data_IF_689650159183
#
_entry.id   IF_689650159183
#
_cell.length_a   1.000
_cell.length_b   1.000
_cell.length_c   1.000
_cell.angle_alpha   90.00
_cell.angle_beta   90.00
_cell.angle_gamma   90.00
#
_symmetry.space_group_name_H-M   'P 1'
#
loop_
_entity.id
_entity.type
_entity.pdbx_description
1 polymer ?
#
# COMPACT_ATOMS: atom_id res chain seq x y z
N UNK A 1 12.80 -2.86 -9.07
CA UNK A 1 11.82 -3.77 -8.41
C UNK A 1 11.12 -4.58 -8.52
N UNK A 2 10.18 -4.75 -10.05
CA UNK A 2 9.27 -5.58 -10.36
C UNK A 2 9.66 -7.19 -10.60
N UNK A 3 11.14 -6.97 -11.07
CA UNK A 3 12.16 -7.96 -11.45
C UNK A 3 12.70 -8.95 -10.35
N UNK A 4 12.76 -8.41 -8.84
CA UNK A 4 12.69 -9.23 -7.60
C UNK A 4 11.22 -9.54 -7.37
N UNK A 5 10.63 -9.38 -8.04
CA UNK A 5 8.68 -10.04 -7.43
C UNK A 5 8.32 -10.96 -8.40
N UNK A 6 8.79 -11.02 -9.70
CA UNK A 6 8.66 -12.23 -10.44
C UNK A 6 8.46 -13.63 -9.71
N UNK A 7 7.76 -14.96 -10.15
CA UNK A 7 7.34 -15.75 -9.27
C UNK A 7 7.54 -15.92 -8.21
N UNK A 8 7.50 -14.96 -7.25
CA UNK A 8 7.65 -14.95 -5.69
C UNK A 8 6.37 -14.59 -5.30
N UNK A 9 6.37 -15.17 -3.82
CA UNK A 9 4.75 -14.80 -3.19
C UNK A 9 4.57 -13.11 -2.30
N UNK A 10 3.60 -12.55 -3.11
CA UNK A 10 3.46 -11.57 -1.97
C UNK A 10 2.51 -11.53 -1.32
N UNK A 11 2.75 -11.36 0.70
CA UNK A 11 1.72 -11.45 1.54
C UNK A 11 1.32 -10.22 1.78
N UNK A 12 -0.23 -10.02 1.81
CA UNK A 12 -0.96 -8.94 2.01
C UNK A 12 -1.22 -8.79 3.74
N UNK A 13 -0.21 -7.86 4.75
CA UNK A 13 -0.35 -8.29 6.17
C UNK A 13 -1.63 -6.78 6.66
N UNK A 14 -2.55 -6.96 6.83
CA UNK A 14 -3.35 -5.99 7.43
C UNK A 14 -4.47 -6.50 8.05
N UNK A 15 -4.76 -5.67 8.84
CA UNK A 15 -5.76 -6.00 10.24
C UNK A 15 -6.79 -4.64 10.18
N UNK A 16 -8.22 -5.37 9.76
CA UNK A 16 -9.30 -4.40 9.88
C UNK A 16 -9.61 -3.61 11.35
N UNK A 17 -10.45 -2.88 11.96
CA UNK A 17 -10.50 -2.00 12.94
C UNK A 17 -11.94 -2.90 13.75
N UNK A 18 -11.09 -2.89 14.66
CA UNK A 18 -11.76 -4.24 16.14
C UNK A 18 -11.17 -5.11 15.85
N UNK A 19 -10.14 -5.47 15.20
CA UNK A 19 -9.34 -6.95 14.89
C UNK A 19 -8.39 -6.76 16.14
N UNK A 20 -7.94 -7.87 16.90
CA UNK A 20 -7.13 -7.98 18.01
C UNK A 20 -5.51 -7.79 17.42
N UNK A 21 -5.24 -8.05 16.21
CA UNK A 21 -4.21 -7.78 15.27
C UNK A 21 -4.21 -6.41 15.06
N UNK A 22 -4.89 -5.47 15.04
CA UNK A 22 -5.16 -3.93 15.20
C UNK A 22 -4.14 -2.98 15.36
N UNK A 23 -2.68 -3.33 15.43
CA UNK A 23 -1.81 -2.58 15.62
C UNK A 23 -0.51 -2.68 14.78
N UNK A 24 -0.13 -1.26 14.46
CA UNK A 24 1.04 -1.03 13.94
C UNK A 24 2.54 -2.43 13.91
N UNK A 25 2.42 -2.11 14.97
CA UNK A 25 3.47 -3.17 15.40
C UNK A 25 3.65 -4.68 15.25
N UNK A 26 2.09 -5.22 15.54
CA UNK A 26 1.52 -6.78 15.24
C UNK A 26 1.80 -6.98 13.82
N UNK A 27 1.15 -5.69 12.77
CA UNK A 27 1.39 -6.17 11.53
C UNK A 27 3.07 -6.35 10.93
N UNK A 28 3.60 -4.89 11.57
CA UNK A 28 5.07 -5.10 11.44
C UNK A 28 5.87 -6.32 11.70
N UNK A 29 5.55 -7.17 12.68
CA UNK A 29 5.88 -8.44 12.99
C UNK A 29 5.39 -9.24 12.16
N UNK A 30 4.53 -9.22 11.58
CA UNK A 30 3.22 -10.15 10.42
C UNK A 30 4.14 -10.07 9.18
N UNK A 31 4.44 -9.05 8.73
CA UNK A 31 5.33 -8.88 7.65
C UNK A 31 7.05 -9.10 7.62
N UNK A 32 7.46 -9.17 8.56
CA UNK A 32 8.65 -9.56 9.39
C UNK A 32 9.11 -11.55 9.62
N UNK A 33 7.54 -11.78 9.93
CA UNK A 33 7.51 -13.49 9.65
C UNK A 33 6.92 -13.49 8.14
N UNK A 34 6.53 -12.87 7.58
CA UNK A 34 6.16 -12.98 6.06
C UNK A 34 7.85 -13.06 5.32
N UNK A 35 8.47 -12.57 5.62
CA UNK A 35 9.95 -11.96 4.93
C UNK A 35 10.63 -13.26 5.12
N UNK A 36 10.87 -13.61 6.78
CA UNK A 36 11.06 -15.06 7.11
C UNK A 36 10.71 -16.41 6.52
N UNK A 37 9.37 -16.38 6.17
CA UNK A 37 9.29 -17.53 5.24
C UNK A 37 9.34 -17.27 4.08
N UNK A 38 10.21 -17.08 3.55
CA UNK A 38 10.24 -16.54 2.14
C UNK A 38 9.39 -15.67 1.10
N UNK A 39 8.83 -15.01 1.64
CA UNK A 39 7.89 -13.51 0.32
C UNK A 39 8.79 -13.35 -0.05
N UNK A 40 8.52 -12.57 -1.07
CA UNK A 40 9.48 -12.10 -2.04
C UNK A 40 8.69 -10.65 -2.02
N UNK A 41 7.86 -9.84 -1.74
CA UNK A 41 7.30 -8.30 -1.07
C UNK A 41 5.98 -8.63 -0.17
N UNK A 42 5.73 -7.92 0.46
CA UNK A 42 4.58 -7.73 1.01
C UNK A 42 3.43 -6.25 0.15
N UNK A 43 2.42 -6.53 0.97
CA UNK A 43 1.29 -5.13 0.58
C UNK A 43 0.63 -5.08 2.32
N UNK A 44 0.77 -3.51 2.04
CA UNK A 44 0.13 -2.71 3.58
C UNK A 44 -0.88 -2.04 3.23
N UNK A 45 -1.47 -1.89 4.20
CA UNK A 45 -2.72 -0.87 4.17
C UNK A 45 -2.78 0.25 5.54
N UNK A 46 -2.58 1.26 5.40
CA UNK A 46 -2.09 2.71 5.94
C UNK A 46 -0.73 3.20 6.28
N UNK A 47 -0.66 4.54 6.20
CA UNK A 47 0.77 4.95 6.30
C UNK A 47 1.21 4.80 7.34
N UNK A 48 0.73 4.49 8.94
CA UNK A 48 1.42 4.00 9.97
C UNK A 48 1.77 3.14 10.00
N UNK A 49 1.31 1.51 9.27
CA UNK A 49 1.33 0.56 9.11
C UNK A 49 2.68 0.50 8.07
N UNK A 50 2.61 0.88 6.91
CA UNK A 50 3.75 1.08 5.80
C UNK A 50 4.68 1.39 6.65
N UNK A 51 5.19 2.77 7.59
CA UNK A 51 5.78 3.19 8.13
C UNK A 51 6.49 1.99 9.15
N UNK A 52 5.57 1.55 9.63
CA UNK A 52 6.38 0.19 11.02
C UNK A 52 6.97 -0.80 9.91
N UNK A 53 6.35 -1.05 8.55
CA UNK A 53 6.44 -2.55 8.03
C UNK A 53 8.06 -2.53 7.64
N UNK A 54 8.06 -1.02 6.87
CA UNK A 54 9.66 -0.47 6.71
C UNK A 54 10.93 -0.62 7.66
N UNK A 55 10.65 -0.51 8.64
CA UNK A 55 11.71 -0.34 9.60
C UNK A 55 11.94 -1.67 10.07
N UNK A 56 11.50 -2.79 9.32
CA UNK A 56 11.69 -4.65 10.22
C UNK A 56 11.77 -5.31 8.69
N UNK A 57 11.79 -4.57 7.82
CA UNK A 57 11.59 -5.47 6.52
C UNK A 57 12.70 -5.00 5.50
N UNK A 58 13.47 -5.77 4.73
CA UNK A 58 14.17 -5.44 2.84
C UNK A 58 13.43 -5.70 2.23
N UNK A 59 12.06 -6.53 1.93
CA UNK A 59 11.84 -7.06 1.24
C UNK A 59 10.42 -5.52 0.32
N UNK A 60 9.95 -5.96 -0.99
CA UNK A 60 9.65 -4.71 -1.47
C UNK A 60 8.54 -4.83 -0.82
N UNK A 61 7.73 -3.14 -0.75
CA UNK A 61 6.34 -2.71 0.30
C UNK A 61 5.51 -2.49 -0.84
N UNK A 62 4.78 -2.67 -1.48
CA UNK A 62 3.22 -2.68 -1.79
C UNK A 62 2.30 -1.94 -0.81
N UNK A 63 2.45 -0.51 -0.90
CA UNK A 63 1.20 0.49 -0.11
C UNK A 63 0.40 0.58 -1.09
N UNK A 64 -1.20 1.22 0.18
CA UNK A 64 -2.05 1.76 -0.02
C UNK A 64 -2.44 2.22 1.00
N UNK A 65 -3.82 2.90 0.34
CA UNK A 65 -4.26 3.50 1.81
C UNK A 65 -5.69 3.38 1.60
N UNK A 66 -6.43 2.82 2.05
CA UNK A 66 -8.29 2.55 2.36
C UNK A 66 -8.31 3.84 2.88
N UNK A 67 -9.30 4.87 2.53
CA UNK A 67 -10.25 5.74 3.11
C UNK A 67 -12.19 5.26 2.46
N UNK A 68 -12.33 5.19 3.07
CA UNK A 68 -14.07 4.88 3.44
C UNK A 68 -14.97 5.74 3.78
N UNK A 69 -15.20 6.83 2.69
CA UNK A 69 -15.14 7.63 2.94
C UNK A 69 -16.80 7.50 2.24
N UNK A 70 -17.35 6.73 2.14
CA UNK A 70 -19.09 7.02 1.09
C UNK A 70 -18.79 6.70 -0.51
N UNK A 71 -17.54 6.48 -0.65
CA UNK A 71 -17.47 6.39 -2.07
C UNK A 71 -17.04 5.14 -3.06
N UNK A 72 -17.65 4.95 -4.30
CA UNK A 72 -16.94 3.65 -4.56
C UNK A 72 -16.18 2.86 -4.91
N UNK A 73 -15.19 4.34 -5.01
CA UNK A 73 -13.20 4.11 -4.77
C UNK A 73 -12.77 4.52 -3.58
N UNK A 74 -12.70 3.43 -3.29
CA UNK A 74 -12.02 3.20 -1.07
C UNK A 74 -10.24 3.38 -1.08
N UNK A 75 -9.51 2.71 -2.40
CA UNK A 75 -8.40 1.67 -1.91
C UNK A 75 -7.53 3.15 -3.20
N UNK A 76 -6.52 3.75 -2.38
CA UNK A 76 -5.47 5.07 -2.53
C UNK A 76 -6.49 5.92 -3.26
N UNK A 77 -7.54 6.75 -2.82
CA UNK A 77 -8.80 7.40 -3.82
C UNK A 77 -8.24 8.43 -4.62
N UNK A 78 -7.10 9.55 -3.58
CA UNK A 78 -7.09 10.28 -4.13
C UNK A 78 -5.31 10.40 -4.22
N UNK A 79 -4.48 11.89 -4.63
CA UNK A 79 -3.17 11.92 -4.87
C UNK A 79 -2.79 12.06 -3.07
N UNK A 80 -3.36 13.08 -2.53
CA UNK A 80 -2.70 12.75 -1.13
C UNK A 80 -2.70 11.49 0.09
N UNK A 81 -3.58 10.80 -0.27
CA UNK A 81 -3.46 9.16 -0.26
C UNK A 81 -2.29 8.90 -0.75
N UNK A 82 -1.93 8.86 -2.15
CA UNK A 82 -1.10 7.81 -3.07
C UNK A 82 0.53 9.08 -2.35
N UNK A 83 0.83 10.26 -1.88
CA UNK A 83 1.31 10.55 -1.78
C UNK A 83 1.78 10.40 -0.05
N UNK A 84 1.05 9.75 1.04
CA UNK A 84 1.48 9.54 2.44
C UNK A 84 1.71 7.77 2.25
N UNK A 85 1.39 7.38 1.36
CA UNK A 85 1.58 5.90 0.84
C UNK A 85 3.18 5.56 0.53
N UNK A 86 3.46 6.84 -0.32
CA UNK A 86 5.00 7.06 -0.76
C UNK A 86 6.05 7.84 0.04
N UNK A 87 5.69 8.36 0.65
CA UNK A 87 6.20 9.04 2.07
C UNK A 87 6.07 7.97 3.30
N UNK A 88 5.72 7.76 3.60
CA UNK A 88 5.71 6.03 4.57
C UNK A 88 6.84 5.20 4.30
N UNK A 89 7.28 5.30 2.87
CA UNK A 89 8.17 4.21 2.32
C UNK A 89 7.84 3.28 1.60
N UNK A 90 6.73 3.17 1.11
CA UNK A 90 6.15 2.12 0.44
C UNK A 90 6.88 2.79 -1.24
N UNK A 91 7.55 1.18 -1.86
CA UNK A 91 7.95 1.19 -3.09
C UNK A 91 7.45 0.93 -4.20
N UNK A 92 5.83 0.83 -4.48
CA UNK A 92 4.95 0.86 -5.09
C UNK A 92 3.54 0.82 -4.12
N UNK A 93 3.18 1.95 -5.10
CA UNK A 93 1.77 2.35 -4.95
C UNK A 93 0.24 1.80 -5.24
N UNK A 94 -0.17 1.09 -4.41
CA UNK A 94 -1.90 0.50 -4.83
C UNK A 94 -2.60 1.65 -5.13
N UNK A 95 -2.97 1.19 -6.33
CA UNK A 95 -4.57 2.18 -6.69
C UNK A 95 -6.07 1.58 -7.16
N UNK A 96 -7.09 2.23 -6.14
CA UNK A 96 -8.19 1.22 -7.42
C UNK A 96 -8.73 1.72 -8.87
N UNK A 97 -8.18 0.82 -9.61
CA UNK A 97 -8.50 1.32 -11.24
C UNK A 97 -9.89 0.83 -11.80
N UNK A 98 -10.87 0.96 -11.18
CA UNK A 98 -12.17 0.55 -11.66
C UNK A 98 -12.89 1.54 -12.45
N UNK A 99 -13.85 0.99 -13.16
CA UNK A 99 -14.80 2.30 -13.73
C UNK A 99 -15.23 3.55 -13.41
N UNK A 100 -15.77 3.20 -11.87
CA UNK A 100 -16.30 4.30 -11.34
C UNK A 100 -15.64 5.74 -11.16
N UNK A 101 -14.10 4.93 -11.01
CA UNK A 101 -13.25 6.28 -10.54
C UNK A 101 -13.17 7.63 -11.71
N UNK A 102 -13.39 7.19 -12.90
CA UNK A 102 -13.67 8.31 -14.27
C UNK A 102 -14.94 9.41 -13.82
N UNK A 103 -15.81 8.94 -12.74
CA UNK A 103 -16.66 10.03 -12.36
C UNK A 103 -16.06 10.33 -10.99
N UNK A 104 -14.76 10.43 -10.40
CA UNK A 104 -14.15 11.04 -9.40
C UNK A 104 -13.32 12.39 -9.64
N UNK A 105 -12.96 13.25 -8.70
CA UNK A 105 -12.27 14.41 -9.30
C UNK A 105 -10.68 13.96 -9.50
N UNK A 106 -10.81 12.72 -9.17
CA UNK A 106 -9.19 11.98 -9.48
C UNK A 106 -9.15 11.13 -10.28
N UNK A 107 -9.40 11.02 -11.86
CA UNK A 107 -9.32 10.00 -13.24
C UNK A 107 -8.08 9.42 -12.95
N UNK A 108 -7.87 8.10 -13.71
CA UNK A 108 -7.33 7.14 -13.22
C UNK A 108 -5.52 7.95 -14.38
N UNK A 109 -5.46 8.14 -15.39
CA UNK A 109 -4.64 8.51 -15.93
C UNK A 109 -3.83 9.94 -15.17
N UNK A 110 -4.42 10.93 -14.79
CA UNK A 110 -4.14 11.47 -14.36
C UNK A 110 -3.47 11.42 -12.44
N UNK A 111 -4.50 10.72 -11.97
CA UNK A 111 -3.61 10.28 -10.71
C UNK A 111 -2.03 9.40 -10.68
N UNK A 112 -1.82 8.50 -12.19
CA UNK A 112 -0.91 7.92 -12.59
C UNK A 112 0.19 8.54 -12.46
N UNK A 113 0.05 9.60 -13.68
CA UNK A 113 0.99 10.65 -14.05
C UNK A 113 1.73 11.55 -12.69
N UNK A 114 0.58 12.01 -12.14
CA UNK A 114 0.75 12.89 -10.67
C UNK A 114 2.20 11.86 -9.98
N UNK A 115 1.69 10.55 -9.74
CA UNK A 115 2.24 10.18 -8.45
C UNK A 115 3.02 9.61 -9.30
N UNK A 116 3.73 9.72 -10.70
CA UNK A 116 5.69 8.96 -11.15
C UNK A 116 5.83 10.12 -10.94
N UNK A 117 5.23 11.85 -11.00
CA UNK A 117 6.02 12.89 -11.54
C UNK A 117 6.84 13.58 -10.17
N UNK A 118 5.66 13.20 -9.02
CA UNK A 118 6.09 13.95 -7.52
C UNK A 118 6.26 12.71 -6.38
N UNK A 119 6.18 11.68 -6.62
CA UNK A 119 6.75 10.20 -5.60
C UNK A 119 7.66 9.75 -6.26
N UNK A 120 8.55 9.17 -5.07
CA UNK A 120 9.66 8.41 -5.82
C UNK A 120 9.56 6.75 -5.57
N UNK A 121 8.38 6.32 -6.19
CA UNK A 121 8.06 5.21 -6.71
C UNK A 121 8.00 4.19 -7.53
#
# INVERSE_FOLDING_TARGET
>A
MLARLRGRLIVSCQALPGSPLRDSTIIAALAQCAERGGAGGVRIDGPDDIAAVRRVVAIPVIGLYKMRESSPVYITPTFDAARAVAAAGADIVAVQATRERAATPHPLPQLIARIHETCRV
#
